data_IF_708922030624
#
_entry.id   IF_708922030624
#
_cell.length_a   1.000
_cell.length_b   1.000
_cell.length_c   1.000
_cell.angle_alpha   90.00
_cell.angle_beta   90.00
_cell.angle_gamma   90.00
#
_symmetry.space_group_name_H-M   'P 1'
#
loop_
_entity.id
_entity.type
_entity.pdbx_description
1 polymer ?
#
# COMPACT_ATOMS: atom_id res chain seq x y z
N UNK A 1 -27.76 -4.19 56.36
CA UNK A 1 -27.14 -3.61 56.45
C UNK A 1 -26.27 -4.56 55.22
N UNK A 2 -26.47 -3.64 54.27
CA UNK A 2 -25.09 -4.15 52.85
C UNK A 2 -24.33 -3.24 52.77
N UNK A 3 -23.18 -3.78 52.68
CA UNK A 3 -22.09 -3.26 52.33
C UNK A 3 -22.21 -3.27 51.04
N UNK A 4 -22.03 -2.72 50.04
CA UNK A 4 -21.40 -2.30 48.88
C UNK A 4 -20.09 -2.49 48.59
N UNK A 5 -19.81 -3.66 47.90
CA UNK A 5 -18.42 -3.76 47.53
C UNK A 5 -18.05 -2.84 46.45
N UNK A 6 -17.39 -1.88 46.02
CA UNK A 6 -17.36 -1.03 45.20
C UNK A 6 -16.23 -1.96 44.39
N UNK A 7 -15.81 -2.71 43.65
CA UNK A 7 -15.24 -3.42 42.75
C UNK A 7 -14.53 -2.57 42.40
N UNK A 8 -13.28 -1.90 42.31
CA UNK A 8 -12.38 -1.16 41.35
C UNK A 8 -11.82 -1.73 39.77
N UNK A 9 -12.53 -1.12 38.69
CA UNK A 9 -12.12 -1.79 37.90
C UNK A 9 -10.68 -1.79 37.71
N UNK A 10 -10.04 -3.06 37.71
CA UNK A 10 -8.35 -2.88 37.26
C UNK A 10 -7.98 -1.95 36.25
N UNK A 11 -7.42 -0.91 36.42
CA UNK A 11 -6.89 -0.21 35.55
C UNK A 11 -5.83 -0.91 34.67
N UNK A 12 -6.41 -0.70 33.46
CA UNK A 12 -5.83 -1.53 32.12
C UNK A 12 -4.67 -0.71 32.36
N UNK A 13 -3.44 -2.20 32.41
CA UNK A 13 -1.67 -1.64 32.34
C UNK A 13 -2.06 -1.01 30.74
N UNK A 14 -1.36 0.36 30.63
CA UNK A 14 -1.22 1.07 28.94
C UNK A 14 0.16 0.62 28.46
N UNK A 15 0.14 -1.05 28.64
CA UNK A 15 1.22 -1.80 28.07
C UNK A 15 0.98 -2.15 26.86
N UNK A 16 1.16 -0.20 26.21
CA UNK A 16 1.48 -0.32 24.04
C UNK A 16 2.53 -1.42 23.87
N UNK A 17 1.55 -2.52 23.43
CA UNK A 17 1.93 -3.57 22.65
C UNK A 17 3.05 -2.74 21.12
N UNK A 18 4.18 -2.74 21.06
CA UNK A 18 5.20 -2.06 19.99
C UNK A 18 4.45 -2.78 18.83
N UNK A 19 3.06 -3.14 18.45
CA UNK A 19 2.95 -3.85 17.29
C UNK A 19 2.71 -3.17 16.15
N UNK A 20 2.42 -1.68 16.56
CA UNK A 20 1.91 -0.75 15.44
C UNK A 20 3.50 -0.44 14.32
N UNK A 21 4.43 -0.82 15.07
CA UNK A 21 6.07 -0.13 14.40
C UNK A 21 6.42 -1.21 13.80
N UNK A 22 6.18 -1.98 13.79
CA UNK A 22 6.91 -3.26 12.61
C UNK A 22 5.77 -3.35 11.41
N UNK A 23 4.42 -3.31 11.64
CA UNK A 23 3.76 -2.77 10.35
C UNK A 23 3.84 -1.66 9.42
N UNK A 24 4.91 -0.34 10.50
CA UNK A 24 5.31 0.56 9.65
C UNK A 24 6.06 0.56 8.95
N UNK A 25 7.14 -0.66 9.30
CA UNK A 25 8.29 -0.33 8.71
C UNK A 25 7.72 -1.27 7.15
N UNK A 26 7.14 -1.86 7.21
CA UNK A 26 6.28 -2.66 6.19
C UNK A 26 5.89 -1.69 4.91
N UNK A 27 5.33 -0.69 5.18
CA UNK A 27 4.93 0.45 4.33
C UNK A 27 6.14 1.30 4.14
N UNK A 28 6.66 1.12 4.97
CA UNK A 28 7.90 2.34 4.45
C UNK A 28 9.06 1.14 3.14
N UNK A 29 9.18 -0.28 3.89
CA UNK A 29 9.70 -0.60 3.04
C UNK A 29 9.21 -1.36 1.66
N UNK A 30 7.61 -1.00 1.60
CA UNK A 30 6.71 -1.31 0.19
C UNK A 30 7.39 0.03 -0.43
N UNK A 31 7.00 1.12 0.14
CA UNK A 31 6.99 2.27 -0.26
C UNK A 31 8.50 2.84 -1.39
N UNK A 32 9.86 2.14 -0.24
CA UNK A 32 11.28 1.83 -1.12
C UNK A 32 11.06 0.72 -2.36
N UNK A 33 10.66 -0.60 -1.82
CA UNK A 33 10.68 -1.54 -3.11
C UNK A 33 9.98 -1.21 -4.36
N UNK A 34 9.01 -0.36 -4.32
CA UNK A 34 8.32 0.86 -5.75
C UNK A 34 9.26 1.44 -5.83
N UNK A 35 9.93 2.33 -5.21
CA UNK A 35 10.60 3.49 -5.53
C UNK A 35 11.67 2.32 -6.45
N UNK A 36 12.43 1.83 -6.13
CA UNK A 36 13.99 0.61 -7.12
C UNK A 36 13.19 0.26 -7.50
N UNK A 37 12.16 -1.01 -7.85
CA UNK A 37 12.00 -1.34 -9.28
C UNK A 37 11.14 -0.24 -10.32
N UNK A 38 10.56 0.90 -9.59
CA UNK A 38 10.41 1.30 -11.10
C UNK A 38 11.61 2.06 -11.46
N UNK A 39 12.52 2.63 -10.63
CA UNK A 39 13.49 3.00 -11.06
C UNK A 39 14.83 2.23 -11.85
N UNK A 40 14.48 1.05 -12.33
CA UNK A 40 15.08 0.21 -13.02
C UNK A 40 15.10 0.97 -14.35
N UNK A 41 15.95 0.67 -15.59
CA UNK A 41 15.62 0.87 -16.81
C UNK A 41 14.73 -0.03 -17.71
N UNK A 42 14.30 0.09 -18.63
CA UNK A 42 13.38 -0.08 -19.65
C UNK A 42 13.63 -1.42 -20.06
N UNK A 43 14.92 -1.15 -20.20
CA UNK A 43 15.91 -2.18 -21.17
C UNK A 43 15.69 -3.58 -20.53
N UNK A 44 15.47 -3.52 -18.94
CA UNK A 44 15.40 -4.54 -18.05
C UNK A 44 14.38 -5.76 -18.61
N UNK A 45 13.16 -5.10 -19.24
CA UNK A 45 12.34 -5.69 -19.47
C UNK A 45 12.35 -6.06 -20.95
N UNK A 46 13.14 -5.78 -21.87
CA UNK A 46 12.43 -5.57 -23.61
C UNK A 46 12.92 -6.96 -24.30
N UNK A 47 13.78 -7.78 -23.36
CA UNK A 47 14.22 -9.18 -24.24
C UNK A 47 12.73 -9.88 -23.72
N UNK A 48 11.78 -10.24 -24.34
CA UNK A 48 10.72 -11.08 -24.44
C UNK A 48 10.49 -11.79 -25.79
N UNK A 49 10.64 -13.10 -25.93
CA UNK A 49 10.81 -13.99 -26.64
C UNK A 49 8.84 -14.71 -26.37
N UNK A 50 8.86 -14.46 -27.70
CA UNK A 50 6.95 -16.18 -27.74
C UNK A 50 5.85 -15.12 -26.90
N UNK A 51 5.19 -15.83 -26.66
CA UNK A 51 3.86 -15.34 -26.61
C UNK A 51 3.86 -14.70 -25.14
N UNK A 52 5.08 -13.74 -24.42
CA UNK A 52 5.05 -12.93 -23.70
C UNK A 52 4.82 -11.55 -24.41
N UNK A 53 4.87 -11.52 -25.43
CA UNK A 53 5.37 -10.10 -25.83
C UNK A 53 3.73 -9.59 -25.54
N UNK A 54 2.77 -10.49 -26.04
CA UNK A 54 1.54 -10.35 -26.09
C UNK A 54 0.88 -9.29 -24.84
N UNK A 55 1.59 -9.82 -23.76
CA UNK A 55 1.25 -9.32 -22.38
C UNK A 55 1.47 -8.34 -21.71
N UNK A 56 1.12 -7.00 -21.88
CA UNK A 56 1.38 -5.63 -20.83
C UNK A 56 1.74 -5.89 -19.63
N UNK A 57 3.03 -6.87 -19.48
CA UNK A 57 3.50 -7.31 -18.49
C UNK A 57 4.16 -5.94 -17.46
N UNK A 58 4.86 -4.43 -18.05
CA UNK A 58 4.97 -3.59 -17.28
C UNK A 58 3.71 -2.70 -16.58
N UNK A 59 2.55 -3.21 -17.00
CA UNK A 59 1.37 -2.56 -16.57
C UNK A 59 0.58 -3.32 -15.53
N UNK A 60 1.03 -4.49 -15.70
CA UNK A 60 0.37 -5.61 -14.78
C UNK A 60 1.33 -5.27 -13.62
N UNK A 61 2.85 -4.84 -13.78
CA UNK A 61 4.08 -4.86 -12.13
C UNK A 61 3.35 -3.30 -11.76
N UNK A 62 3.06 -2.76 -12.43
CA UNK A 62 2.81 -1.18 -11.66
C UNK A 62 1.30 -1.30 -11.09
N UNK A 63 0.52 -2.27 -11.41
CA UNK A 63 -1.42 -2.51 -10.81
C UNK A 63 -0.53 -3.24 -9.71
N UNK A 64 0.04 -4.34 -9.89
CA UNK A 64 0.67 -4.81 -8.50
C UNK A 64 1.24 -4.66 -7.47
N UNK A 65 2.10 -3.42 -7.95
CA UNK A 65 2.81 -2.74 -7.01
C UNK A 65 1.97 -2.10 -6.11
N UNK A 66 1.55 -1.22 -6.70
CA UNK A 66 0.09 -0.04 -6.28
C UNK A 66 -0.71 -0.66 -5.64
N UNK A 67 -1.01 -1.89 -5.94
CA UNK A 67 -1.72 -2.74 -5.10
C UNK A 67 -1.49 -3.17 -3.86
N UNK A 68 -0.32 -3.80 -3.97
CA UNK A 68 0.63 -4.41 -2.65
C UNK A 68 0.62 -2.99 -1.95
N UNK A 69 0.78 -2.12 -2.18
CA UNK A 69 1.37 -0.83 -1.26
C UNK A 69 0.31 -0.43 -0.86
N UNK A 70 -0.77 -0.05 -1.44
CA UNK A 70 -2.08 0.49 -1.01
C UNK A 70 -2.61 -0.38 0.29
N UNK A 71 -2.56 -2.22 0.02
CA UNK A 71 -3.13 -3.28 0.91
C UNK A 71 -2.11 -3.18 2.44
N UNK A 72 -0.61 -2.66 2.05
CA UNK A 72 -0.01 -2.16 3.03
C UNK A 72 -0.36 -1.34 3.93
N UNK A 73 -0.72 -0.13 3.83
CA UNK A 73 -1.38 0.78 4.48
C UNK A 73 -2.72 0.23 5.24
N UNK A 74 -3.78 -0.41 4.21
CA UNK A 74 -4.99 -1.18 5.11
C UNK A 74 -4.58 -1.76 6.28
N UNK A 75 -3.65 -3.13 6.02
CA UNK A 75 -3.42 -3.82 7.10
C UNK A 75 -2.36 -3.18 8.16
N UNK A 76 -1.52 -1.89 8.22
CA UNK A 76 -1.45 -1.14 8.68
C UNK A 76 -2.11 -0.26 9.98
N UNK A 77 -3.40 0.04 9.07
CA UNK A 77 -4.35 0.35 9.73
C UNK A 77 -4.70 0.14 10.70
N UNK A 78 -5.44 -1.05 10.53
CA UNK A 78 -6.14 -2.56 10.70
C UNK A 78 -5.52 -2.71 12.21
N UNK A 79 -3.84 -3.27 12.23
CA UNK A 79 -3.29 -3.11 13.15
C UNK A 79 -2.90 -2.69 14.25
N UNK A 80 -3.11 -1.10 13.75
CA UNK A 80 -2.66 0.18 14.57
C UNK A 80 -3.11 0.13 15.95
N UNK A 81 -2.76 0.74 16.74
CA UNK A 81 -3.54 1.31 17.91
C UNK A 81 -4.51 2.86 17.81
N UNK A 82 -4.12 3.34 17.12
CA UNK A 82 -4.26 5.06 16.84
C UNK A 82 -5.55 4.55 16.15
N UNK A 83 -6.49 4.95 17.17
CA UNK A 83 -8.14 5.02 16.19
C UNK A 83 -8.78 6.07 15.26
N UNK A 84 -7.70 7.11 15.31
CA UNK A 84 -8.30 7.85 13.89
C UNK A 84 -7.58 7.37 12.42
N UNK A 85 -6.59 6.51 12.93
CA UNK A 85 -6.10 5.70 11.28
C UNK A 85 -7.08 4.54 10.81
N UNK A 86 -7.70 4.18 11.89
CA UNK A 86 -8.63 2.83 11.89
C UNK A 86 -10.50 3.46 11.15
N UNK A 87 -10.30 5.00 10.54
CA UNK A 87 -10.88 5.83 9.89
C UNK A 87 -11.41 5.54 8.56
N UNK A 88 -12.15 5.57 7.89
CA UNK A 88 -12.87 5.85 6.20
C UNK A 88 -11.60 7.10 5.85
N UNK A 89 -11.45 8.01 6.47
CA UNK A 89 -10.48 9.14 5.76
C UNK A 89 -9.55 8.82 5.84
N UNK A 90 -8.88 7.94 7.00
CA UNK A 90 -7.55 7.74 6.89
C UNK A 90 -7.16 6.61 5.64
N UNK A 91 -8.20 5.60 5.43
CA UNK A 91 -7.77 5.03 3.76
C UNK A 91 -8.19 5.62 2.58
N UNK A 92 -8.74 6.62 2.27
CA UNK A 92 -9.20 8.12 1.84
C UNK A 92 -7.44 8.59 1.49
N UNK A 93 -7.33 8.48 2.64
CA UNK A 93 -5.81 9.71 2.26
C UNK A 93 -4.76 8.40 2.08
N UNK A 94 -4.36 7.57 2.16
CA UNK A 94 -3.70 6.53 2.01
C UNK A 94 -3.74 6.19 0.21
N UNK A 95 -5.14 5.80 -0.16
CA UNK A 95 -5.79 5.69 -1.44
C UNK A 95 -4.78 7.25 -2.31
N UNK A 96 -5.19 8.50 -1.63
CA UNK A 96 -4.66 9.69 -2.37
C UNK A 96 -3.20 9.59 -2.66
N UNK A 97 -2.50 9.34 -1.44
CA UNK A 97 -1.02 8.80 -1.24
C UNK A 97 -0.46 8.59 -2.56
N UNK A 98 -1.47 7.14 -2.35
CA UNK A 98 -0.61 6.23 -3.67
C UNK A 98 -0.46 6.54 -4.87
N UNK A 99 -2.04 7.07 -5.39
CA UNK A 99 -2.15 7.59 -6.54
C UNK A 99 -1.04 8.64 -6.99
N UNK A 100 -0.99 9.73 -5.94
CA UNK A 100 -0.14 10.94 -6.09
C UNK A 100 1.52 10.15 -6.08
N UNK A 101 1.69 9.65 -5.43
CA UNK A 101 3.41 8.80 -5.80
C UNK A 101 3.08 7.78 -6.92
N UNK A 102 2.39 6.91 -7.50
CA UNK A 102 2.34 6.90 -8.82
C UNK A 102 2.69 8.15 -9.91
N UNK A 103 2.07 9.00 -9.90
CA UNK A 103 2.15 10.26 -10.85
C UNK A 103 3.29 10.86 -10.69
N UNK A 104 3.82 11.01 -9.49
CA UNK A 104 5.12 11.29 -9.15
C UNK A 104 6.52 10.21 -9.70
N UNK A 105 6.20 9.03 -9.72
CA UNK A 105 7.44 8.09 -10.33
C UNK A 105 7.05 8.08 -11.46
N UNK A 106 5.97 8.51 -12.34
CA UNK A 106 5.70 8.71 -13.56
C UNK A 106 6.59 9.75 -14.45
N UNK A 107 6.60 11.05 -13.81
CA UNK A 107 7.79 12.46 -14.06
C UNK A 107 8.95 11.90 -13.91
N UNK A 108 9.25 10.90 -12.32
CA UNK A 108 10.51 10.59 -11.88
C UNK A 108 11.10 9.40 -12.82
N UNK A 109 10.74 8.57 -13.70
CA UNK A 109 11.01 8.00 -14.71
C UNK A 109 11.28 8.43 -16.03
N UNK A 110 10.56 9.46 -16.30
CA UNK A 110 10.78 10.14 -17.48
C UNK A 110 11.85 11.19 -17.61
N UNK A 111 12.37 11.19 -16.39
CA UNK A 111 13.53 12.58 -16.12
C UNK A 111 14.68 11.54 -15.79
N UNK A 112 14.83 10.92 -15.19
CA UNK A 112 15.88 10.14 -14.27
C UNK A 112 15.99 8.14 -14.70
N UNK A 113 15.16 8.02 -15.22
CA UNK A 113 15.64 6.77 -15.80
C UNK A 113 15.31 6.38 -17.21
N UNK A 114 16.31 5.90 -17.56
CA UNK A 114 17.26 5.34 -19.08
C UNK A 114 15.90 4.73 -19.57
N UNK A 115 15.79 5.24 -21.27
CA UNK A 115 14.91 4.11 -21.95
C UNK A 115 13.28 3.87 -21.29
N UNK A 116 12.77 4.93 -20.02
CA UNK A 116 11.98 4.97 -19.69
C UNK A 116 10.94 6.79 -20.71
N UNK A 117 9.85 6.44 -21.07
CA UNK A 117 9.24 7.74 -20.45
C UNK A 117 8.03 7.54 -20.19
N UNK A 118 7.41 9.15 -20.02
CA UNK A 118 6.32 9.19 -19.23
C UNK A 118 4.66 8.69 -20.22
N UNK A 119 4.10 7.82 -19.24
CA UNK A 119 3.07 6.59 -19.79
C UNK A 119 1.93 7.23 -19.48
N UNK A 120 0.78 7.88 -19.83
CA UNK A 120 -0.78 7.79 -18.52
C UNK A 120 -1.43 6.73 -18.39
N UNK A 121 -0.88 5.52 -19.28
CA UNK A 121 -1.09 3.82 -19.10
C UNK A 121 -1.09 3.80 -17.87
N UNK A 122 0.12 4.12 -17.38
CA UNK A 122 0.76 3.35 -16.36
C UNK A 122 0.51 4.40 -14.87
N UNK A 123 0.21 5.33 -14.86
CA UNK A 123 -0.56 6.41 -14.25
C UNK A 123 -2.29 5.61 -13.74
N UNK A 124 -2.81 5.00 -15.36
CA UNK A 124 -3.80 4.40 -14.89
C UNK A 124 -3.91 2.68 -14.27
N UNK A 125 -2.95 2.58 -14.53
CA UNK A 125 -2.59 0.85 -13.51
C UNK A 125 -2.19 1.13 -12.53
N UNK A 126 -1.40 1.87 -11.72
CA UNK A 126 -1.51 2.35 -10.61
C UNK A 126 -2.76 2.66 -10.02
N UNK A 127 -3.45 3.83 -10.49
CA UNK A 127 -4.65 4.05 -9.84
C UNK A 127 -5.48 2.68 -9.38
N UNK A 128 -5.78 2.16 -10.91
CA UNK A 128 -6.30 0.66 -10.80
C UNK A 128 -5.78 -0.47 -9.54
N UNK A 129 -4.61 -0.39 -9.71
CA UNK A 129 -3.98 -1.09 -8.62
C UNK A 129 -4.51 -0.55 -7.22
N UNK A 130 -4.41 0.32 -6.64
CA UNK A 130 -4.64 1.40 -5.53
C UNK A 130 -6.68 1.21 -5.15
N UNK A 131 -7.05 1.29 -6.14
CA UNK A 131 -8.78 1.01 -5.96
C UNK A 131 -9.26 -0.40 -6.23
N UNK A 132 -8.78 -0.83 -6.53
CA UNK A 132 -8.84 -2.83 -6.38
C UNK A 132 -8.32 -3.29 -5.37
N UNK A 133 -7.62 -3.09 -4.30
CA UNK A 133 -7.17 -3.14 -3.31
C UNK A 133 -7.66 -3.01 -2.04
N UNK A 134 -8.28 -2.04 -1.80
CA UNK A 134 -9.88 -1.50 -1.08
C UNK A 134 -10.39 -2.91 -0.94
N UNK A 135 -11.36 -3.31 -1.92
CA UNK A 135 -12.57 -4.11 -1.63
C UNK A 135 -11.82 -5.68 -1.43
N UNK A 136 -10.86 -5.80 -2.32
CA UNK A 136 -9.79 -6.81 -2.11
C UNK A 136 -9.86 -7.17 -0.83
N UNK A 137 -9.04 -6.27 0.01
CA UNK A 137 -8.77 -6.26 1.60
C UNK A 137 -9.97 -6.56 2.61
N UNK A 138 -10.84 -5.47 2.03
CA UNK A 138 -12.51 -5.85 3.00
C UNK A 138 -12.88 -7.11 2.94
N UNK A 139 -12.92 -7.65 1.35
CA UNK A 139 -13.28 -8.90 1.22
C UNK A 139 -12.34 -10.27 2.20
N UNK A 140 -10.86 -10.02 1.63
CA UNK A 140 -10.37 -10.93 1.83
C UNK A 140 -10.13 -11.15 3.95
N UNK A 141 -10.69 -9.72 4.87
CA UNK A 141 -11.16 -9.60 6.02
C UNK A 141 -12.30 -9.97 6.67
N UNK A 142 -13.03 -9.86 5.98
CA UNK A 142 -14.61 -10.78 6.22
C UNK A 142 -14.44 -12.56 6.67
N UNK A 143 -13.26 -13.24 5.66
CA UNK A 143 -13.25 -14.60 6.09
C UNK A 143 -12.46 -15.08 6.79
N UNK A 144 -11.28 -13.90 7.66
CA UNK A 144 -11.25 -14.26 8.97
C UNK A 144 -11.94 -14.36 10.17
#
# INVERSE_FOLDING_TARGET
>A
MWMHCLLAKPMRSWCTKPTSMKYLIWVIAEIALVFVLLSLPGSSFTDRTGWLYILPIDKIVHVLLFGSLAWSFYYFFDKTTIQALKSVRAQAWAMIFCIVYGIAMEYYQKWYVPSRGFEVKDMIADAAGVLFALPLYQLWKKRQ
#
